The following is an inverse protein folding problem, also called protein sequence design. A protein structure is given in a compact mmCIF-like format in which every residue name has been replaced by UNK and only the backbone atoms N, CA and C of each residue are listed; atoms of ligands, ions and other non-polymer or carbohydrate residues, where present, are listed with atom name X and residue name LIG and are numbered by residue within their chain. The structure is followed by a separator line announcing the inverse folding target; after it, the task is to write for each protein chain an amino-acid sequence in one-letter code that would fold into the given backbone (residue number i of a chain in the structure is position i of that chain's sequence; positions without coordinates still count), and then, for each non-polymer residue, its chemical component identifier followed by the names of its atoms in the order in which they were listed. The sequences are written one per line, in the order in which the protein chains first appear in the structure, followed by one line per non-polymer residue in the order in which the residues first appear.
data_IF_869395783722
#
_entry.id   IF_869395783722
#
_cell.length_a   1.000
_cell.length_b   1.000
_cell.length_c   1.000
_cell.angle_alpha   90.00
_cell.angle_beta   90.00
_cell.angle_gamma   90.00
#
_symmetry.space_group_name_H-M   'P 1'
#
loop_
_entity.id
_entity.type
_entity.pdbx_description
1 polymer ?
#
# COMPACT_ATOMS: atom_id res chain seq x y z
N UNK A 1 4.78 -5.97 -24.75
CA UNK A 1 4.16 -4.76 -23.98
C UNK A 1 4.43 -4.59 -22.51
N UNK A 2 4.21 -3.18 -21.89
CA UNK A 2 3.89 -3.30 -20.41
C UNK A 2 2.79 -2.45 -20.11
N UNK A 3 1.73 -2.96 -19.21
CA UNK A 3 0.52 -2.93 -19.13
C UNK A 3 0.36 -1.72 -17.78
N UNK A 4 -0.43 -0.91 -17.74
CA UNK A 4 -0.30 0.15 -16.78
C UNK A 4 -1.36 -0.49 -16.00
N UNK A 5 -1.65 -0.46 -14.90
CA UNK A 5 -3.00 -0.52 -13.70
C UNK A 5 -3.09 0.88 -13.69
N UNK A 6 -4.09 0.74 -12.96
CA UNK A 6 -4.97 2.50 -12.56
C UNK A 6 -4.78 1.84 -11.46
N UNK A 7 -4.51 2.69 -10.01
CA UNK A 7 -4.83 3.11 -8.58
C UNK A 7 -5.51 4.86 -8.14
N UNK A 8 -6.59 4.80 -7.59
CA UNK A 8 -6.81 6.01 -7.26
C UNK A 8 -6.29 6.67 -5.97
N UNK A 9 -6.16 7.66 -5.87
CA UNK A 9 -5.36 8.67 -4.90
C UNK A 9 -5.54 8.28 -3.62
N UNK A 10 -4.55 8.41 -2.72
CA UNK A 10 -4.93 7.76 -1.18
C UNK A 10 -5.48 6.57 -1.27
N UNK A 11 -5.13 6.00 -1.78
CA UNK A 11 -5.31 4.21 -1.52
C UNK A 11 -4.51 3.56 -1.57
N UNK A 12 -3.69 3.49 -0.25
CA UNK A 12 -2.44 2.86 0.20
C UNK A 12 -2.79 1.08 0.70
N UNK A 13 -3.82 0.65 0.60
CA UNK A 13 -4.72 -0.83 1.00
C UNK A 13 -4.68 -1.50 -0.81
N UNK A 14 -4.38 -0.83 -1.71
CA UNK A 14 -4.77 -1.12 -2.95
C UNK A 14 -3.02 -1.22 -3.63
N UNK A 15 -2.29 -0.51 -2.57
CA UNK A 15 -0.63 -0.54 -3.70
C UNK A 15 -0.27 -1.78 -2.38
N UNK A 16 0.27 -3.20 -3.05
CA UNK A 16 0.79 -3.99 -2.71
C UNK A 16 2.61 -3.98 -2.32
N UNK A 17 3.07 -2.87 -2.67
CA UNK A 17 4.24 -2.41 -2.07
C UNK A 17 4.36 -1.99 -0.42
N UNK A 18 3.21 -1.55 -0.71
CA UNK A 18 2.85 -0.77 1.18
C UNK A 18 2.95 -1.98 2.47
N UNK A 19 2.29 -2.90 1.82
CA UNK A 19 2.34 -4.16 2.57
C UNK A 19 3.46 -5.09 2.60
N UNK A 20 4.39 -5.21 1.62
CA UNK A 20 5.46 -5.46 1.77
C UNK A 20 7.06 -4.61 2.34
N UNK A 21 6.23 -2.87 2.37
CA UNK A 21 7.24 -2.74 3.34
C UNK A 21 6.57 -2.25 5.04
N UNK A 22 5.56 -2.75 5.20
CA UNK A 22 5.15 -2.86 6.56
C UNK A 22 5.62 -3.94 7.13
N UNK A 23 5.77 -5.37 6.52
CA UNK A 23 6.60 -6.19 6.91
C UNK A 23 7.76 -5.96 7.57
N UNK A 24 8.78 -5.29 5.68
CA UNK A 24 10.11 -4.92 6.48
C UNK A 24 9.79 -3.88 7.03
N UNK A 25 9.47 -2.88 7.54
CA UNK A 25 9.71 -2.04 8.93
C UNK A 25 9.02 -2.87 9.65
N UNK A 26 8.71 -4.02 10.33
CA UNK A 26 8.08 -4.72 11.55
C UNK A 26 9.21 -5.22 11.76
N UNK A 27 10.29 -5.82 10.76
CA UNK A 27 11.63 -6.62 11.57
C UNK A 27 12.76 -6.02 11.67
N UNK A 28 12.55 -4.48 11.16
CA UNK A 28 13.46 -3.44 11.37
C UNK A 28 13.44 -2.90 12.47
N UNK A 29 12.45 -2.46 13.21
CA UNK A 29 12.23 -1.67 14.39
C UNK A 29 12.19 -2.78 15.23
N UNK A 30 12.90 -3.84 15.02
CA UNK A 30 12.85 -4.73 16.38
C UNK A 30 14.30 -4.46 16.79
N UNK A 31 15.25 -3.59 15.90
CA UNK A 31 16.35 -3.44 16.43
C UNK A 31 17.06 -1.49 16.28
N UNK A 32 18.19 -1.15 16.81
CA UNK A 32 18.86 0.22 16.28
C UNK A 32 19.78 -0.28 15.70
N UNK A 33 19.93 0.56 15.12
CA UNK A 33 21.17 0.59 13.54
C UNK A 33 21.66 2.28 14.04
N UNK A 34 22.76 1.77 14.43
CA UNK A 34 23.85 3.05 14.74
C UNK A 34 24.77 3.68 13.64
N UNK A 35 24.70 2.85 12.43
CA UNK A 35 25.20 2.97 11.22
C UNK A 35 24.31 2.78 9.85
N UNK A 36 24.01 3.85 8.98
CA UNK A 36 23.56 3.46 7.27
C UNK A 36 23.82 2.26 6.38
N UNK A 37 25.41 1.80 6.92
CA UNK A 37 25.41 0.92 5.78
C UNK A 37 24.93 -1.03 5.98
N UNK A 38 24.93 -0.35 8.22
CA UNK A 38 24.38 -1.40 8.42
C UNK A 38 22.65 -1.59 8.64
N UNK A 39 22.21 -1.13 8.13
CA UNK A 39 20.89 -0.50 7.83
C UNK A 39 20.12 -0.85 6.52
N UNK A 40 21.24 -0.80 5.72
CA UNK A 40 20.93 -1.24 4.01
C UNK A 40 20.99 -2.28 4.24
N UNK A 41 21.99 -2.80 4.79
CA UNK A 41 22.60 -4.42 4.23
C UNK A 41 21.47 -5.25 5.05
N UNK A 42 20.69 -4.82 6.03
CA UNK A 42 19.48 -5.20 6.81
C UNK A 42 17.80 -5.43 6.19
N UNK A 43 18.60 -4.01 5.80
CA UNK A 43 16.65 -3.89 4.50
C UNK A 43 16.93 -5.07 3.16
N UNK A 44 18.31 -5.00 2.40
CA UNK A 44 18.15 -5.68 1.47
C UNK A 44 18.70 -6.96 2.05
N UNK A 45 19.23 -7.67 3.24
CA UNK A 45 19.10 -9.21 3.71
C UNK A 45 17.41 -9.48 3.89
N UNK A 46 16.70 -8.39 4.54
CA UNK A 46 14.97 -8.70 4.98
C UNK A 46 14.47 -9.27 3.14
N UNK A 47 14.38 -7.85 2.44
CA UNK A 47 13.84 -8.06 1.14
C UNK A 47 14.30 -9.28 0.31
N UNK A 48 15.46 -9.84 0.30
CA UNK A 48 15.86 -11.32 -0.04
C UNK A 48 15.63 -12.62 0.89
N UNK A 49 15.01 -12.00 1.82
CA UNK A 49 14.71 -13.07 2.94
C UNK A 49 13.12 -13.42 2.68
N UNK A 50 12.42 -12.66 2.13
CA UNK A 50 10.81 -12.30 1.82
C UNK A 50 10.88 -13.86 0.66
N UNK A 51 11.47 -13.90 -0.20
CA UNK A 51 11.53 -15.25 -1.39
C UNK A 51 11.70 -16.41 -0.66
N UNK A 52 12.45 -16.47 0.33
CA UNK A 52 12.88 -18.01 1.12
C UNK A 52 12.61 -18.24 2.24
N UNK A 53 12.50 -17.88 3.68
CA UNK A 53 12.27 -18.19 5.11
C UNK A 53 10.91 -17.33 5.29
N UNK A 54 10.92 -16.47 4.87
CA UNK A 54 9.78 -15.54 5.49
C UNK A 54 8.52 -15.39 4.32
N UNK A 55 8.58 -16.72 3.08
CA UNK A 55 7.54 -16.24 2.45
C UNK A 55 6.14 -16.65 3.02
N UNK A 56 6.02 -17.85 3.61
CA UNK A 56 4.27 -18.25 4.24
C UNK A 56 4.22 -17.00 4.80
N UNK A 57 4.93 -15.91 5.35
CA UNK A 57 4.21 -14.89 6.16
C UNK A 57 3.92 -13.80 4.80
N UNK A 58 4.66 -13.93 4.39
CA UNK A 58 4.37 -12.49 3.11
C UNK A 58 3.59 -12.84 2.21
N UNK A 59 3.42 -14.40 1.97
CA UNK A 59 2.25 -14.96 1.40
C UNK A 59 0.85 -14.68 2.11
N UNK A 60 1.04 -14.98 3.62
CA UNK A 60 -0.52 -14.44 4.46
C UNK A 60 -0.74 -12.77 3.98
N UNK A 61 0.36 -12.08 4.34
CA UNK A 61 0.20 -10.37 4.17
C UNK A 61 -0.31 -9.92 2.56
N UNK A 62 0.00 -10.97 1.81
CA UNK A 62 0.36 -10.46 0.35
C UNK A 62 -1.34 -10.70 -0.17
N UNK A 63 -1.51 -12.37 0.20
CA UNK A 63 -2.80 -13.06 -0.44
C UNK A 63 -3.91 -12.66 0.12
N UNK A 64 -4.32 -11.97 1.19
CA UNK A 64 -5.35 -11.13 1.47
C UNK A 64 -5.72 -10.53 0.45
N UNK A 65 -6.75 -11.23 -1.01
CA UNK A 65 -7.30 -10.33 -1.96
C UNK A 65 -6.23 -8.92 -2.03
N UNK A 66 -5.83 -8.68 -3.35
CA UNK A 66 -5.83 -7.18 -3.67
C UNK A 66 -6.94 -6.77 -4.12
N UNK A 67 -7.52 -5.76 -3.13
CA UNK A 67 -8.87 -5.19 -3.50
C UNK A 67 -8.89 -4.40 -4.89
N UNK A 68 -9.10 -5.43 -5.64
CA UNK A 68 -9.40 -4.37 -7.01
C UNK A 68 -10.31 -3.04 -7.52
N UNK A 69 -10.07 -2.06 -8.08
CA UNK A 69 -10.84 -0.96 -7.81
C UNK A 69 -11.80 -1.39 -9.30
N UNK A 70 -12.38 -2.27 -9.52
CA UNK A 70 -13.53 -2.60 -10.44
C UNK A 70 -14.44 -2.69 -9.68
N UNK A 71 -14.79 -2.46 -8.11
CA UNK A 71 -16.03 -2.71 -7.19
C UNK A 71 -15.82 -1.53 -6.45
N UNK A 72 -15.11 -0.30 -6.57
CA UNK A 72 -15.19 0.95 -5.94
C UNK A 72 -16.64 1.43 -5.80
N UNK A 73 -17.42 1.02 -4.69
CA UNK A 73 -18.77 2.04 -5.14
C UNK A 73 -19.05 3.43 -4.03
N UNK A 74 -18.91 4.50 -4.42
CA UNK A 74 -19.37 5.69 -3.50
C UNK A 74 -20.38 5.39 -2.83
N UNK A 75 -20.03 5.58 -1.38
CA UNK A 75 -20.22 5.27 -0.02
C UNK A 75 -21.62 6.74 0.49
N UNK A 76 -21.07 7.42 -0.23
CA UNK A 76 -21.33 9.04 0.11
C UNK A 76 -20.97 9.91 -1.12
N UNK A 77 -22.05 11.03 -0.90
CA UNK A 77 -21.70 11.91 -2.08
C UNK A 77 -20.53 12.71 -1.18
N UNK A 78 -19.67 13.04 -2.20
CA UNK A 78 -18.55 14.27 -1.37
C UNK A 78 -18.93 15.49 -0.65
N UNK A 79 -18.98 15.69 0.44
CA UNK A 79 -19.98 16.55 0.79
C UNK A 79 -19.25 17.97 0.99
N UNK A 80 -18.13 17.70 0.20
CA UNK A 80 -17.31 19.66 -0.48
C UNK A 80 -17.88 19.34 -1.73
N UNK A 81 -18.26 18.39 -2.21
CA UNK A 81 -19.08 19.02 -3.49
C UNK A 81 -19.78 20.51 -3.50
N UNK A 82 -19.94 21.48 -4.07
CA UNK A 82 -20.89 22.65 -4.03
C UNK A 82 -22.39 22.08 -4.82
N UNK A 83 -23.23 22.13 -4.07
CA UNK A 83 -24.39 21.74 -4.49
C UNK A 83 -24.46 22.41 -5.50
N UNK A 84 -25.05 21.50 -6.79
CA UNK A 84 -25.21 21.73 -8.11
C UNK A 84 -27.13 22.36 -7.64
N UNK A 85 -27.29 23.83 -7.98
CA UNK A 85 -28.37 24.05 -7.85
C UNK A 85 -29.30 24.97 -6.84
N UNK A 86 -27.95 26.34 -7.17
CA UNK A 86 -28.77 27.66 -7.00
C UNK A 86 -28.69 28.51 -7.96
N UNK A 87 -28.79 28.32 -8.94
CA UNK A 87 -28.85 28.70 -10.32
C UNK A 87 -30.32 29.10 -11.13
N UNK A 88 -30.40 31.10 -10.40
CA UNK A 88 -31.48 31.83 -11.24
C UNK A 88 -33.03 31.07 -11.00
N UNK A 89 -33.41 31.83 -10.17
CA UNK A 89 -34.99 32.52 -9.96
C UNK A 89 -35.25 33.46 -10.41
N UNK A 90 -35.21 34.54 -11.69
CA UNK A 90 -36.02 35.82 -11.77
C UNK A 90 -36.90 36.03 -10.79
#
# INVERSE_FOLDING_TARGET
GISLEYIPPYSPNLNLIERVWKFVKGELRSKYYGDFTNFREKIDSTICSTSGSNKAKIDKLIGKGVQLYHDIRAVDGNTFSFPEGVNNAA
#
